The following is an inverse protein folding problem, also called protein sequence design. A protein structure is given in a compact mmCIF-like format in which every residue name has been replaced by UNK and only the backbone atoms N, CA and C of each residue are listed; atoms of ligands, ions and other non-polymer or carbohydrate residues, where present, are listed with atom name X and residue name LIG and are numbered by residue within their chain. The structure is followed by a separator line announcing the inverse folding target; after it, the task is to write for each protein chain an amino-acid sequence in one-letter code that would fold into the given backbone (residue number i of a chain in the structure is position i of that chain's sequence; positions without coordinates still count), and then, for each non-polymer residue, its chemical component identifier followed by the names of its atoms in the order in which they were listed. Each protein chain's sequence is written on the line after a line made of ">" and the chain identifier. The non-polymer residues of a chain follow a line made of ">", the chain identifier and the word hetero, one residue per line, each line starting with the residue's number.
data_IF_744837121061
#
_entry.id   IF_744837121061
#
_cell.length_a   1.000
_cell.length_b   1.000
_cell.length_c   1.000
_cell.angle_alpha   90.00
_cell.angle_beta   90.00
_cell.angle_gamma   90.00
#
_symmetry.space_group_name_H-M   'P 1'
#
loop_
_entity.id
_entity.type
_entity.pdbx_description
1 polymer ?
#
# COMPACT_ATOMS: atom_id res chain seq x y z
N UNK A 1 2.52 -16.98 2.45
CA UNK A 1 2.15 -16.53 1.00
C UNK A 1 3.41 -15.60 0.34
N UNK A 2 3.40 -14.14 0.62
CA UNK A 2 3.70 -13.17 0.11
C UNK A 2 5.40 -13.35 0.19
N UNK A 3 5.82 -14.15 1.23
CA UNK A 3 7.31 -14.38 1.68
C UNK A 3 7.76 -15.51 0.93
N UNK A 4 7.32 -16.31 0.85
CA UNK A 4 7.44 -17.57 -0.78
C UNK A 4 7.29 -17.13 -1.64
N UNK A 5 6.37 -16.53 -2.22
CA UNK A 5 6.45 -15.67 -3.86
C UNK A 5 7.55 -15.33 -3.71
N UNK A 6 8.08 -14.07 -3.04
CA UNK A 6 8.79 -13.32 -2.51
C UNK A 6 10.77 -14.59 -3.07
N UNK A 7 10.80 -15.20 -2.68
CA UNK A 7 11.79 -16.15 -2.25
C UNK A 7 11.71 -16.80 -4.04
N UNK A 8 10.74 -17.45 -4.56
CA UNK A 8 10.73 -18.16 -6.08
C UNK A 8 11.00 -17.21 -6.97
N UNK A 9 10.69 -15.39 -6.78
CA UNK A 9 11.34 -14.55 -7.65
C UNK A 9 12.32 -14.31 -7.57
N UNK A 10 13.37 -14.36 -6.22
CA UNK A 10 14.26 -13.99 -6.31
C UNK A 10 15.53 -14.40 -7.21
N UNK A 11 15.41 -15.32 -7.61
CA UNK A 11 16.00 -16.04 -8.82
C UNK A 11 16.23 -14.57 -9.57
N UNK A 12 15.38 -13.93 -10.39
CA UNK A 12 15.51 -12.72 -11.45
C UNK A 12 15.56 -11.65 -10.51
N UNK A 13 15.64 -11.30 -10.01
CA UNK A 13 16.20 -10.14 -9.06
C UNK A 13 16.10 -9.96 -7.37
N UNK A 14 17.01 -9.51 -7.06
CA UNK A 14 17.30 -9.32 -5.67
C UNK A 14 16.41 -8.19 -4.97
N UNK A 15 15.75 -7.04 -6.06
CA UNK A 15 14.90 -6.14 -5.51
C UNK A 15 13.71 -6.79 -5.49
N UNK A 16 13.36 -7.54 -6.01
CA UNK A 16 11.79 -8.48 -6.09
C UNK A 16 11.60 -9.05 -4.41
N UNK A 17 12.54 -9.63 -3.85
CA UNK A 17 12.67 -10.18 -2.32
C UNK A 17 12.82 -9.53 -1.51
N UNK A 18 13.21 -8.09 -1.39
CA UNK A 18 13.01 -7.05 -0.80
C UNK A 18 11.79 -6.74 -0.59
N UNK A 19 11.41 -6.19 -2.04
CA UNK A 19 9.60 -5.52 -1.65
C UNK A 19 8.98 -6.27 -0.84
N UNK A 20 8.38 -7.78 -1.52
CA UNK A 20 7.96 -8.86 -0.86
C UNK A 20 8.07 -9.32 0.77
N UNK A 21 9.51 -9.57 1.14
CA UNK A 21 10.04 -9.22 2.75
C UNK A 21 9.33 -7.74 3.36
N UNK A 22 9.25 -6.50 2.90
CA UNK A 22 8.17 -5.60 3.47
C UNK A 22 7.20 -6.08 4.02
N UNK A 23 6.72 -5.99 2.51
CA UNK A 23 5.18 -6.00 2.07
C UNK A 23 4.55 -7.12 3.43
N UNK A 24 5.08 -8.74 3.31
CA UNK A 24 4.88 -9.42 4.14
C UNK A 24 4.84 -8.84 5.74
N UNK A 25 5.83 -8.23 5.77
CA UNK A 25 6.36 -7.37 7.26
C UNK A 25 4.82 -6.52 7.70
N UNK A 26 4.23 -5.70 6.54
CA UNK A 26 3.52 -4.45 6.55
C UNK A 26 1.91 -5.56 7.04
N UNK A 27 1.94 -6.55 6.40
CA UNK A 27 0.60 -7.69 6.22
C UNK A 27 0.96 -8.34 7.96
N UNK A 28 1.89 -8.35 8.31
CA UNK A 28 2.28 -9.36 9.50
C UNK A 28 1.86 -7.83 10.70
N UNK A 29 2.08 -7.25 10.57
CA UNK A 29 2.37 -5.70 11.63
C UNK A 29 0.92 -5.71 11.59
N UNK A 30 0.22 -5.20 10.70
CA UNK A 30 -1.53 -5.07 10.74
C UNK A 30 -2.32 -6.12 11.35
N UNK A 31 -1.91 -7.33 10.95
CA UNK A 31 -2.90 -8.28 11.66
C UNK A 31 -2.36 -8.38 12.97
N UNK A 32 -1.08 -8.32 13.56
CA UNK A 32 -0.43 -7.75 14.81
C UNK A 32 -1.52 -6.88 15.31
N UNK A 33 -1.59 -5.74 14.89
CA UNK A 33 -2.33 -4.68 15.26
C UNK A 33 -3.93 -4.79 15.50
N UNK A 34 -4.31 -5.80 14.95
CA UNK A 34 -5.99 -6.14 15.17
C UNK A 34 -6.08 -7.54 16.18
N UNK A 35 -4.68 -7.90 16.93
CA UNK A 35 -5.03 -8.44 17.96
C UNK A 35 -4.66 -7.80 19.35
N UNK A 36 -4.12 -6.51 19.15
CA UNK A 36 -4.49 -5.51 20.32
C UNK A 36 -5.28 -5.59 20.69
N UNK A 37 -5.60 -6.44 22.61
CA UNK A 37 -7.06 -6.33 23.11
C UNK A 37 -7.34 -5.09 23.74
N UNK A 38 -8.83 -4.28 22.87
CA UNK A 38 -9.37 -3.47 23.57
C UNK A 38 -9.95 -3.75 24.94
N UNK A 39 -9.61 -2.31 25.63
CA UNK A 39 -9.91 -2.19 27.35
C UNK A 39 -11.61 -2.25 27.20
N UNK A 40 -12.10 -3.40 27.98
CA UNK A 40 -13.92 -3.45 28.27
C UNK A 40 -14.31 -2.37 27.76
N UNK A 41 -14.98 -1.29 27.35
CA UNK A 41 -15.53 -0.49 26.87
C UNK A 41 -16.71 -0.70 25.82
N UNK A 42 -17.85 -0.44 26.14
CA UNK A 42 -18.97 -0.67 25.39
C UNK A 42 -18.14 -0.77 23.99
N UNK A 43 -18.41 -1.25 23.30
CA UNK A 43 -17.91 -0.59 21.85
C UNK A 43 -18.60 -0.51 20.77
N UNK A 44 -19.07 1.02 20.38
CA UNK A 44 -20.06 1.80 20.07
C UNK A 44 -20.76 0.42 18.82
N UNK A 45 -22.08 0.32 18.53
CA UNK A 45 -22.65 -0.74 17.87
C UNK A 45 -21.84 -0.73 16.07
N UNK A 46 -21.56 0.23 15.65
CA UNK A 46 -21.09 0.55 14.26
C UNK A 46 -19.65 -0.33 14.32
N UNK A 47 -18.87 -0.18 15.60
CA UNK A 47 -17.30 -1.02 14.89
C UNK A 47 -17.24 -2.33 15.08
N UNK A 48 -18.72 -3.36 15.16
CA UNK A 48 -18.94 -4.64 15.61
C UNK A 48 -19.36 -5.19 13.95
N UNK A 49 -19.09 -4.42 12.97
CA UNK A 49 -19.46 -4.66 11.99
C UNK A 49 -18.20 -5.64 10.49
N UNK A 50 -18.41 -6.65 9.91
CA UNK A 50 -17.59 -7.43 8.80
C UNK A 50 -17.33 -6.63 7.86
N UNK A 51 -17.90 -5.62 7.72
CA UNK A 51 -17.27 -4.59 6.73
C UNK A 51 -16.62 -3.29 6.97
N UNK A 52 -16.52 -3.23 8.00
CA UNK A 52 -15.62 -2.25 8.44
C UNK A 52 -14.19 -2.98 8.25
N UNK A 53 -13.68 -4.45 9.19
CA UNK A 53 -12.88 -4.95 9.32
C UNK A 53 -12.30 -4.89 7.39
N UNK A 54 -12.86 -5.45 6.64
CA UNK A 54 -12.68 -5.75 4.97
C UNK A 54 -12.45 -3.85 4.58
N UNK A 55 -13.40 -3.39 5.05
CA UNK A 55 -12.72 -1.58 4.80
C UNK A 55 -11.57 -0.90 4.76
N UNK A 56 -11.11 -1.42 6.28
CA UNK A 56 -9.67 -1.09 7.33
C UNK A 56 -8.86 -1.75 6.00
N UNK A 57 -8.61 -3.46 6.16
CA UNK A 57 -7.93 -4.09 5.87
C UNK A 57 -7.48 -3.92 4.50
N UNK A 58 -7.78 -3.61 3.75
CA UNK A 58 -8.45 -3.36 1.96
C UNK A 58 -7.24 -1.32 1.98
N UNK A 59 -7.68 -0.60 2.76
CA UNK A 59 -7.50 0.40 2.52
C UNK A 59 -6.15 0.78 3.20
N UNK A 60 -5.73 -0.19 4.19
CA UNK A 60 -4.69 -0.30 4.97
C UNK A 60 -3.48 -1.30 3.87
N UNK A 61 -4.16 -1.93 3.32
CA UNK A 61 -2.70 -2.81 2.77
C UNK A 61 -2.61 -1.93 1.54
N UNK A 62 -3.38 -0.99 0.89
CA UNK A 62 -3.43 -0.36 -0.15
C UNK A 62 -2.31 1.17 0.12
N UNK A 63 -2.86 1.75 1.16
CA UNK A 63 -1.31 2.61 1.83
C UNK A 63 -0.04 1.72 2.15
N UNK A 64 -0.14 0.74 2.33
CA UNK A 64 1.52 0.18 2.55
C UNK A 64 1.60 -0.06 1.05
N UNK A 65 1.15 -0.32 -0.18
CA UNK A 65 1.68 -0.27 -0.96
C UNK A 65 2.19 1.18 -1.76
N UNK A 66 1.26 1.86 -1.98
CA UNK A 66 1.74 3.39 -2.38
C UNK A 66 3.12 3.96 -1.41
N UNK A 67 3.01 3.53 0.54
CA UNK A 67 3.96 3.78 1.16
C UNK A 67 5.74 3.24 0.47
N UNK A 68 5.26 1.86 0.03
CA UNK A 68 6.50 1.15 -0.36
C UNK A 68 6.64 1.49 -1.62
N UNK A 69 5.99 2.60 -2.62
CA UNK A 69 6.29 2.83 -3.76
C UNK A 69 6.85 4.41 -3.81
N UNK A 70 6.95 5.10 -2.46
CA UNK A 70 7.30 6.23 -1.74
C UNK A 70 8.91 5.92 -1.77
N UNK A 71 9.41 4.89 -0.71
CA UNK A 71 10.17 4.42 -0.17
C UNK A 71 11.11 4.34 -1.64
N UNK A 72 11.15 3.11 -2.21
CA UNK A 72 11.31 2.84 -3.89
C UNK A 72 11.68 3.66 -4.53
N UNK A 73 10.88 4.67 -4.67
CA UNK A 73 10.83 5.87 -5.71
C UNK A 73 12.10 7.12 -4.95
N UNK A 74 12.13 7.16 -3.60
CA UNK A 74 13.52 7.75 -2.60
C UNK A 74 14.79 6.70 -3.24
N UNK A 75 15.06 5.84 -3.10
CA UNK A 75 15.60 5.00 -3.59
C UNK A 75 16.60 5.25 -4.49
N UNK A 76 15.20 4.92 -6.04
CA UNK A 76 15.82 5.50 -6.90
C UNK A 76 16.64 6.65 -7.55
N UNK A 77 15.60 7.73 -6.90
CA UNK A 77 16.53 9.44 -7.06
C UNK A 77 17.68 9.47 -6.32
N UNK A 78 17.86 8.78 -5.06
CA UNK A 78 19.19 8.45 -4.72
C UNK A 78 20.14 7.64 -5.84
N UNK A 79 19.69 6.63 -6.13
CA UNK A 79 21.02 6.20 -7.22
C UNK A 79 20.99 6.71 -8.16
N UNK A 80 19.91 7.89 -8.74
CA UNK A 80 20.47 8.87 -9.39
C UNK A 80 21.18 9.93 -9.64
N UNK A 81 21.13 10.44 -8.49
CA UNK A 81 22.30 11.00 -7.86
C UNK A 81 23.92 10.50 -7.99
N UNK A 82 23.47 9.58 -7.48
CA UNK A 82 24.88 8.76 -8.13
C UNK A 82 25.53 8.18 -9.24
N UNK A 83 24.41 8.53 -10.59
CA UNK A 83 24.94 7.91 -11.54
C UNK A 83 25.56 8.83 -12.64
N UNK A 84 25.79 10.43 -12.50
CA UNK A 84 26.92 10.59 -13.08
C UNK A 84 27.90 11.51 -12.19
N UNK A 85 28.76 10.27 -11.51
CA UNK A 85 29.94 10.41 -10.92
C UNK A 85 31.60 9.78 -12.81
N UNK A 86 31.68 10.62 -12.88
CA UNK A 86 32.76 10.74 -14.14
C UNK A 86 32.30 10.51 -15.46
N UNK A 87 31.12 10.97 -15.98
CA UNK A 87 30.89 11.06 -17.28
C UNK A 87 30.68 9.65 -18.35
N UNK A 88 30.86 8.38 -17.49
CA UNK A 88 30.49 7.08 -18.09
C UNK A 88 29.51 6.76 -16.99
N UNK A 89 28.43 6.19 -18.01
CA UNK A 89 27.37 5.72 -16.98
C UNK A 89 27.32 4.23 -17.19
N UNK A 90 27.16 4.11 -15.63
CA UNK A 90 27.45 2.62 -15.10
C UNK A 90 26.22 2.05 -15.24
N UNK A 91 26.40 1.14 -16.26
CA UNK A 91 25.19 0.08 -17.17
C UNK A 91 24.51 -0.71 -16.14
N UNK A 92 25.29 -0.79 -14.92
CA UNK A 92 24.40 -1.81 -13.69
C UNK A 92 23.56 -1.07 -13.06
N UNK A 93 23.95 0.16 -12.74
CA UNK A 93 23.15 1.00 -11.88
C UNK A 93 21.75 1.52 -13.00
N UNK A 94 21.95 1.84 -13.85
CA UNK A 94 21.23 2.28 -15.11
C UNK A 94 20.15 0.92 -15.39
N UNK A 95 20.29 -0.59 -14.66
CA UNK A 95 19.51 -1.21 -14.67
C UNK A 95 18.92 -1.32 -13.97
N UNK A 96 19.77 -1.13 -12.68
CA UNK A 96 18.67 -1.47 -11.70
C UNK A 96 18.06 -0.23 -11.21
N UNK A 97 18.08 0.79 -11.51
CA UNK A 97 17.49 2.18 -11.68
C UNK A 97 15.87 1.39 -12.79
N UNK A 98 16.02 1.26 -13.33
CA UNK A 98 14.94 1.04 -14.79
C UNK A 98 13.89 0.04 -14.02
N UNK A 99 14.78 -1.27 -13.05
CA UNK A 99 14.06 -2.77 -13.13
C UNK A 99 13.54 -2.03 -11.71
N UNK A 100 13.88 -0.95 -10.78
CA UNK A 100 13.20 -0.66 -9.65
C UNK A 100 12.13 0.66 -10.35
N UNK A 101 12.29 1.20 -11.17
CA UNK A 101 11.05 1.89 -11.59
C UNK A 101 9.83 1.46 -12.07
N UNK A 102 10.20 0.23 -13.24
CA UNK A 102 9.22 -0.22 -13.29
C UNK A 102 8.34 -1.31 -12.27
N UNK A 103 8.98 -1.69 -11.42
CA UNK A 103 8.76 -2.74 -10.07
C UNK A 103 7.65 -1.63 -9.24
N UNK A 104 8.25 -0.28 -9.17
CA UNK A 104 7.44 0.87 -8.71
C UNK A 104 6.10 1.13 -9.61
N UNK A 105 5.98 1.60 -10.56
CA UNK A 105 4.89 1.33 -11.22
C UNK A 105 3.65 0.41 -11.26
N UNK A 106 4.31 -0.62 -11.41
CA UNK A 106 3.31 -1.97 -10.90
C UNK A 106 3.09 -1.85 -9.42
N UNK A 107 3.70 -1.51 -8.17
CA UNK A 107 3.02 -1.31 -7.40
C UNK A 107 2.16 -0.27 -7.00
N UNK A 108 2.44 0.56 -7.79
CA UNK A 108 1.84 1.95 -7.53
C UNK A 108 0.10 1.91 -8.54
N UNK A 109 0.32 0.81 -9.45
CA UNK A 109 -1.20 1.22 -10.30
C UNK A 109 -1.45 -0.37 -9.21
N UNK A 110 -0.81 -0.95 -8.52
CA UNK A 110 -2.11 -2.27 -7.42
C UNK A 110 -1.92 -1.46 -6.07
N UNK A 111 -1.68 -0.06 -5.31
CA UNK A 111 -2.23 0.50 -4.47
C UNK A 111 -3.19 1.14 -5.08
N UNK A 112 -3.37 1.92 -5.69
CA UNK A 112 -4.35 2.98 -6.59
C UNK A 112 -5.81 1.96 -6.87
N UNK A 113 -5.63 0.35 -7.79
CA UNK A 113 -6.49 -0.25 -7.84
C UNK A 113 -7.04 -0.48 -5.96
N UNK A 114 -6.84 -1.08 -5.04
CA UNK A 114 -6.93 -0.87 -3.68
C UNK A 114 -7.45 0.20 -3.31
N UNK A 115 -6.27 1.64 -3.21
CA UNK A 115 -7.49 2.23 -3.19
C UNK A 115 -9.06 2.73 -3.30
N UNK A 116 -8.93 2.39 -4.71
CA UNK A 116 -10.24 3.10 -5.09
C UNK A 116 -11.81 1.75 -5.19
N UNK A 117 -11.41 0.78 -4.95
CA UNK A 117 -12.08 -0.81 -4.36
C UNK A 117 -12.10 -0.34 -2.84
N UNK A 118 -11.34 0.19 -1.52
CA UNK A 118 -11.47 0.23 -0.35
C UNK A 118 -12.22 1.41 -0.31
N UNK A 119 -12.25 2.45 -0.77
CA UNK A 119 -13.41 3.67 -1.16
C UNK A 119 -14.77 2.93 -1.45
N UNK A 120 -14.87 2.31 -2.17
CA UNK A 120 -16.19 1.97 -2.54
C UNK A 120 -17.13 1.14 -1.87
N UNK A 121 -15.89 0.03 -0.70
CA UNK A 121 -16.14 -0.81 0.69
C UNK A 121 -16.45 -0.27 1.44
N UNK A 122 -15.93 1.24 1.89
CA UNK A 122 -15.99 2.24 3.00
C UNK A 122 -17.76 2.44 2.75
N UNK A 123 -18.11 3.14 1.17
CA UNK A 123 -19.33 3.54 1.14
C UNK A 123 -20.29 2.70 1.44
N UNK A 124 -20.24 1.09 1.14
CA UNK A 124 -21.11 0.12 1.83
C UNK A 124 -21.12 0.08 3.28
N UNK A 125 -20.03 0.14 3.58
CA UNK A 125 -20.11 0.10 5.38
C UNK A 125 -20.51 1.56 5.86
N UNK A 126 -20.52 2.57 4.94
CA UNK A 126 -21.18 4.14 5.46
C UNK A 126 -22.83 3.66 5.74
N UNK A 127 -23.32 2.88 4.67
CA UNK A 127 -24.94 2.40 4.47
C UNK A 127 -25.32 2.03 5.49
N UNK A 128 -24.49 1.02 5.83
CA UNK A 128 -24.96 0.15 7.23
C UNK A 128 -24.89 0.85 8.41
N UNK A 129 -23.78 1.90 8.39
CA UNK A 129 -23.88 2.49 9.88
C UNK A 129 -24.74 3.68 10.06
N UNK A 130 -24.61 4.35 8.87
CA UNK A 130 -25.57 5.68 9.21
C UNK A 130 -26.51 5.84 8.32
N UNK A 131 -26.89 4.88 7.08
CA UNK A 131 -28.00 4.79 6.45
C UNK A 131 -27.93 5.59 5.33
N UNK A 132 -27.05 5.55 4.38
CA UNK A 132 -26.29 6.35 3.41
C UNK A 132 -25.06 6.13 2.90
N UNK A 133 -24.54 6.16 1.70
CA UNK A 133 -23.38 5.61 1.00
C UNK A 133 -22.34 6.90 0.98
N UNK A 134 -23.07 8.05 0.97
CA UNK A 134 -22.18 9.40 0.73
C UNK A 134 -22.55 10.54 1.46
N UNK A 135 -21.98 11.41 2.13
CA UNK A 135 -22.10 12.44 3.04
C UNK A 135 -21.67 13.77 2.39
N UNK A 136 -20.18 13.13 1.74
CA UNK A 136 -18.94 14.95 1.61
C UNK A 136 -18.94 15.34 2.69
N UNK A 137 -18.47 14.50 3.66
CA UNK A 137 -17.37 14.93 5.30
C UNK A 137 -16.21 15.02 4.12
N UNK A 138 -15.47 15.73 5.42
CA UNK A 138 -14.31 16.16 5.12
C UNK A 138 -12.94 14.61 4.56
N UNK A 139 -13.66 13.59 5.28
CA UNK A 139 -12.94 12.31 5.34
C UNK A 139 -13.28 11.46 3.49
N UNK A 140 -14.52 11.30 3.38
CA UNK A 140 -15.35 11.40 1.95
C UNK A 140 -14.99 12.05 0.77
N UNK A 141 -14.73 13.38 1.13
CA UNK A 141 -14.05 14.10 0.41
C UNK A 141 -12.79 13.88 -0.34
N UNK A 142 -11.89 13.72 0.82
CA UNK A 142 -10.48 13.51 0.64
C UNK A 142 -10.20 12.53 -0.03
N UNK A 143 -10.62 11.16 0.48
CA UNK A 143 -10.76 9.95 -0.53
C UNK A 143 -11.18 9.79 -2.00
N UNK A 144 -11.74 10.65 -2.07
CA UNK A 144 -12.60 11.19 -3.32
C UNK A 144 -10.70 11.86 -4.30
N UNK A 145 -10.58 12.94 -3.77
CA UNK A 145 -9.56 13.66 -4.19
C UNK A 145 -8.20 13.00 -4.39
N UNK A 146 -8.36 11.99 -3.14
CA UNK A 146 -6.48 10.86 -3.55
C UNK A 146 -6.46 10.32 -4.78
N UNK A 147 -7.90 9.82 -4.73
CA UNK A 147 -8.16 8.79 -6.17
C UNK A 147 -8.10 9.55 -7.42
N UNK A 148 -8.81 10.38 -7.50
CA UNK A 148 -8.35 11.64 -8.80
C UNK A 148 -6.91 12.26 -9.04
N UNK A 149 -6.18 12.37 -7.73
CA UNK A 149 -4.94 13.15 -8.25
C UNK A 149 -3.67 11.73 -8.30
N UNK A 150 -3.82 10.89 -7.61
CA UNK A 150 -3.00 9.42 -7.76
C UNK A 150 -3.48 9.08 -8.98
#
# INVERSE_FOLDING_TARGET
>A
ALSLSGIFFSRKSPIALSLTSILSGVVLMVAHLSEMNPQITNLVPVLNSYWLSIHVSVITASYGFLGLCALLGIFTLFLMCFLKKDGKYNLNILRNITEATRINEMAMIFGLCLLTVGNFLGAIWANESWGRYWSWDSKETWALVSILVY
#
